data_IF_200560779446
#
_entry.id   IF_200560779446
#
_cell.length_a   1.000
_cell.length_b   1.000
_cell.length_c   1.000
_cell.angle_alpha   90.00
_cell.angle_beta   90.00
_cell.angle_gamma   90.00
#
_symmetry.space_group_name_H-M   'P 1'
#
loop_
_entity.id
_entity.type
_entity.pdbx_description
1 polymer ?
#
# COMPACT_ATOMS: atom_id res chain seq x y z
N UNK A 1 22.35 14.99 54.94
CA UNK A 1 22.34 14.32 53.26
C UNK A 1 20.42 13.44 53.20
N UNK A 2 20.12 12.38 54.23
CA UNK A 2 18.85 12.02 53.81
C UNK A 2 17.71 12.79 53.42
N UNK A 3 17.38 13.85 54.42
CA UNK A 3 16.08 14.76 54.10
C UNK A 3 16.16 15.35 52.75
N UNK A 4 17.03 15.88 52.73
CA UNK A 4 17.60 16.06 50.48
C UNK A 4 17.20 15.07 49.98
N UNK A 5 17.84 13.57 50.27
CA UNK A 5 17.68 12.90 49.35
C UNK A 5 15.97 12.80 48.92
N UNK A 6 15.34 12.70 50.59
CA UNK A 6 13.74 12.34 50.44
C UNK A 6 12.88 13.19 49.84
N UNK A 7 13.38 14.74 49.79
CA UNK A 7 12.77 15.61 49.19
C UNK A 7 13.11 15.98 47.66
N UNK A 8 13.91 15.27 47.15
CA UNK A 8 14.51 14.99 45.47
C UNK A 8 13.17 13.56 44.85
N UNK A 9 13.59 12.58 45.89
CA UNK A 9 12.54 11.23 45.81
C UNK A 9 11.24 11.93 45.56
N UNK A 10 10.37 12.78 46.61
CA UNK A 10 9.69 13.20 46.60
C UNK A 10 9.12 14.10 45.47
N UNK A 11 10.03 15.24 45.64
CA UNK A 11 9.98 16.22 44.12
C UNK A 11 9.67 15.44 43.16
N UNK A 12 11.23 14.19 42.65
CA UNK A 12 10.59 13.52 41.91
C UNK A 12 9.61 12.93 41.49
N UNK A 13 8.73 11.58 42.36
CA UNK A 13 7.58 11.55 42.23
C UNK A 13 6.56 12.54 41.85
N UNK A 14 6.85 14.25 43.07
CA UNK A 14 6.05 15.37 41.81
C UNK A 14 6.55 15.91 41.05
N UNK A 15 7.56 15.50 39.92
CA UNK A 15 7.78 15.95 39.01
C UNK A 15 6.13 14.88 37.78
N UNK A 16 5.67 16.36 37.43
CA UNK A 16 4.44 15.77 36.45
C UNK A 16 4.27 14.26 35.74
N UNK A 17 3.60 13.44 36.12
CA UNK A 17 3.39 12.48 35.03
C UNK A 17 2.59 13.18 33.79
N UNK A 18 2.21 14.59 33.27
CA UNK A 18 1.96 14.71 32.60
C UNK A 18 2.67 15.84 32.15
N UNK A 19 3.39 16.55 30.69
CA UNK A 19 3.74 17.28 30.25
C UNK A 19 2.70 17.82 29.20
N UNK A 20 3.20 19.69 28.93
CA UNK A 20 2.10 20.31 28.01
C UNK A 20 3.25 20.13 26.90
N UNK A 21 2.22 20.33 25.67
CA UNK A 21 2.92 20.43 24.37
C UNK A 21 4.25 21.40 24.19
N UNK A 22 4.09 22.39 24.69
CA UNK A 22 5.27 23.33 24.74
C UNK A 22 6.38 22.86 25.66
N UNK A 23 6.34 21.87 26.44
CA UNK A 23 7.22 21.23 26.99
C UNK A 23 8.15 20.33 26.34
N UNK A 24 7.59 19.54 25.36
CA UNK A 24 7.43 18.12 24.98
C UNK A 24 8.18 18.93 23.24
N UNK A 25 7.39 20.05 22.78
CA UNK A 25 8.46 20.34 21.81
C UNK A 25 9.99 20.94 21.75
N UNK A 26 10.08 21.51 23.15
CA UNK A 26 11.26 22.45 23.43
C UNK A 26 12.25 21.08 23.86
N UNK A 27 12.00 19.83 24.19
CA UNK A 27 12.64 18.87 24.79
C UNK A 27 13.14 17.84 23.44
N UNK A 28 11.64 17.80 22.32
CA UNK A 28 12.45 16.36 21.41
C UNK A 28 13.43 17.88 20.14
N UNK A 29 13.06 19.24 20.36
CA UNK A 29 13.79 19.58 19.39
C UNK A 29 13.06 19.55 17.91
N UNK A 30 11.99 19.63 18.06
CA UNK A 30 10.70 19.48 16.61
C UNK A 30 10.13 20.52 16.10
N UNK A 31 9.65 21.02 15.28
CA UNK A 31 8.57 21.73 14.82
C UNK A 31 7.30 21.10 14.97
N UNK A 32 5.91 22.47 15.29
CA UNK A 32 4.52 21.85 15.45
C UNK A 32 3.87 20.67 14.83
N UNK A 33 4.36 21.19 13.22
CA UNK A 33 3.90 19.60 12.04
C UNK A 33 4.60 18.65 12.74
N UNK A 34 5.86 18.93 12.61
CA UNK A 34 6.34 17.36 12.45
C UNK A 34 6.77 16.82 13.78
N UNK A 35 6.08 17.12 15.20
CA UNK A 35 5.49 16.35 16.09
C UNK A 35 3.93 16.13 16.13
N UNK A 36 3.39 16.94 15.19
CA UNK A 36 1.63 15.89 15.13
C UNK A 36 1.92 14.66 14.10
N UNK A 37 2.74 14.82 13.03
CA UNK A 37 3.16 14.09 12.53
C UNK A 37 3.56 12.81 13.17
N UNK A 38 4.14 13.10 14.00
CA UNK A 38 5.08 11.41 14.28
C UNK A 38 3.66 10.95 15.67
N UNK A 39 2.80 12.23 16.54
CA UNK A 39 1.97 11.19 17.25
C UNK A 39 1.04 10.61 16.35
N UNK A 40 0.74 11.19 15.61
CA UNK A 40 -0.21 10.34 14.35
C UNK A 40 0.29 8.99 14.26
N UNK A 41 1.88 9.24 13.93
CA UNK A 41 2.07 7.75 13.41
C UNK A 41 2.35 6.94 14.29
N UNK A 42 2.46 6.72 15.55
CA UNK A 42 2.68 6.11 17.24
C UNK A 42 1.32 5.90 17.67
N UNK A 43 0.43 7.00 17.14
CA UNK A 43 -1.50 7.08 17.76
C UNK A 43 -1.12 7.17 18.97
N UNK A 44 -0.13 8.12 19.67
CA UNK A 44 -0.19 8.91 20.79
C UNK A 44 -1.08 9.88 20.48
N UNK A 45 -2.21 10.08 21.54
CA UNK A 45 -3.74 10.92 21.48
C UNK A 45 -2.85 12.03 23.21
N UNK A 46 -3.64 13.39 22.80
CA UNK A 46 -3.68 14.24 23.72
C UNK A 46 -4.73 13.35 24.93
N UNK A 47 -4.48 14.01 26.23
CA UNK A 47 -5.02 13.64 27.14
C UNK A 47 -5.91 15.20 27.74
N UNK A 48 -7.34 14.59 28.21
CA UNK A 48 -8.34 15.73 28.30
C UNK A 48 -7.32 15.95 30.15
N UNK A 49 -7.99 17.50 30.49
CA UNK A 49 -7.88 18.14 31.71
C UNK A 49 -8.88 16.74 32.68
N UNK A 50 -9.80 16.38 31.98
CA UNK A 50 -11.02 15.63 32.96
C UNK A 50 -9.87 14.23 33.07
N UNK A 51 -9.37 13.63 32.75
CA UNK A 51 -8.68 12.19 32.57
C UNK A 51 -7.43 12.36 33.58
N UNK A 52 -7.00 13.89 33.97
CA UNK A 52 -6.05 13.78 34.89
C UNK A 52 -6.43 13.62 35.98
N UNK A 53 -6.30 12.73 37.25
CA UNK A 53 -6.34 12.96 38.50
C UNK A 53 -6.75 13.95 39.34
N UNK A 54 -7.65 14.38 39.75
CA UNK A 54 -8.14 15.57 40.35
C UNK A 54 -6.57 15.92 41.45
N UNK A 55 -6.07 15.08 42.11
CA UNK A 55 -5.33 15.44 42.97
C UNK A 55 -4.29 15.90 42.18
N UNK A 56 -4.10 15.93 41.25
CA UNK A 56 -2.93 16.58 40.24
C UNK A 56 -3.78 17.85 39.56
N UNK A 57 -4.74 18.32 39.56
CA UNK A 57 -5.67 19.14 38.73
C UNK A 57 -5.55 20.52 38.87
N UNK A 58 -5.11 20.82 40.46
CA UNK A 58 -4.78 22.02 40.19
C UNK A 58 -3.51 22.83 39.68
N UNK A 59 -2.72 21.71 39.35
CA UNK A 59 -1.61 22.22 38.47
C UNK A 59 -1.62 22.59 37.48
N UNK A 60 -2.57 22.27 37.07
CA UNK A 60 -3.14 22.40 35.49
C UNK A 60 -4.34 23.08 34.80
N UNK A 61 -4.10 23.56 33.56
CA UNK A 61 -5.21 24.55 33.04
C UNK A 61 -6.09 24.01 32.47
N UNK A 62 -7.25 24.34 32.66
CA UNK A 62 -8.33 23.61 31.61
C UNK A 62 -8.25 23.57 30.32
N UNK A 63 -8.02 24.52 29.69
CA UNK A 63 -7.69 25.00 28.30
C UNK A 63 -6.71 24.33 27.41
N UNK A 64 -5.71 23.84 28.39
CA UNK A 64 -4.58 23.38 27.82
C UNK A 64 -4.48 21.56 27.76
N UNK A 65 -3.85 21.37 26.38
CA UNK A 65 -3.52 19.53 26.00
C UNK A 65 -1.93 19.38 26.74
N UNK A 66 -2.03 18.00 27.57
CA UNK A 66 -1.30 17.41 28.10
C UNK A 66 -0.96 15.81 27.35
N UNK A 67 -0.01 15.80 27.68
CA UNK A 67 0.81 13.93 27.21
C UNK A 67 0.88 13.43 28.46
N UNK A 68 1.27 12.01 28.45
CA UNK A 68 2.06 11.35 29.38
C UNK A 68 3.51 11.38 29.25
N UNK A 69 4.20 11.00 30.55
CA UNK A 69 5.83 11.45 30.25
C UNK A 69 6.23 10.26 29.70
N UNK A 70 4.91 8.44 29.76
CA UNK A 70 5.48 7.62 29.80
C UNK A 70 5.16 7.70 27.98
N UNK A 71 4.63 8.44 27.44
CA UNK A 71 4.09 8.62 25.72
C UNK A 71 5.33 9.34 25.42
N UNK A 72 5.70 10.53 26.01
CA UNK A 72 6.76 11.18 25.60
C UNK A 72 8.34 10.24 25.48
N UNK A 73 8.33 9.43 26.59
CA UNK A 73 9.49 8.57 26.32
C UNK A 73 9.35 7.39 24.78
N UNK A 74 8.57 6.78 24.76
CA UNK A 74 8.44 6.36 23.27
C UNK A 74 8.65 7.51 22.36
N UNK A 75 8.22 8.65 22.18
CA UNK A 75 8.35 9.48 21.24
C UNK A 75 9.75 9.81 21.58
N UNK A 76 10.39 9.60 22.35
CA UNK A 76 12.00 10.46 22.18
C UNK A 76 12.96 9.08 21.61
N UNK A 77 12.77 7.97 21.92
CA UNK A 77 13.28 7.05 21.28
C UNK A 77 13.21 6.81 19.49
N UNK A 78 12.19 7.06 19.23
CA UNK A 78 12.08 6.98 17.45
C UNK A 78 12.98 7.62 16.85
N UNK A 79 13.59 6.76 15.59
CA UNK A 79 14.40 6.71 14.45
C UNK A 79 13.61 8.11 13.86
N UNK A 80 12.51 7.61 13.48
CA UNK A 80 12.32 9.28 12.45
C UNK A 80 12.53 10.26 12.89
N UNK A 81 13.09 10.88 13.86
CA UNK A 81 13.22 12.28 14.34
C UNK A 81 14.09 12.43 14.26
N UNK A 82 15.87 11.08 13.70
CA UNK A 82 16.26 11.47 13.13
C UNK A 82 16.45 11.77 11.82
N UNK A 83 15.59 11.51 10.91
CA UNK A 83 14.99 11.43 9.90
C UNK A 83 14.39 12.89 9.58
N UNK A 84 13.62 12.97 10.03
CA UNK A 84 12.83 15.09 9.73
C UNK A 84 14.03 15.78 10.25
N UNK A 85 15.34 15.40 11.41
CA UNK A 85 16.22 16.37 11.02
C UNK A 85 16.98 16.57 10.03
N UNK A 86 17.67 15.04 9.24
CA UNK A 86 18.12 15.38 8.01
C UNK A 86 17.99 15.89 6.81
N UNK A 87 16.23 16.06 6.78
CA UNK A 87 15.09 16.79 6.31
C UNK A 87 14.95 17.86 6.47
N UNK A 88 14.81 18.69 7.18
CA UNK A 88 15.36 19.83 7.79
C UNK A 88 16.68 20.37 7.49
N UNK A 89 17.70 19.96 7.94
CA UNK A 89 19.10 20.15 6.91
C UNK A 89 19.26 20.30 5.76
N UNK A 90 18.93 19.20 5.09
CA UNK A 90 18.59 19.08 3.23
C UNK A 90 18.24 20.39 2.64
N UNK A 91 16.77 20.86 3.47
CA UNK A 91 16.33 21.95 2.77
C UNK A 91 16.52 22.77 3.20
N UNK A 92 17.43 23.50 4.69
CA UNK A 92 18.18 24.42 4.87
C UNK A 92 19.55 24.74 3.19
N UNK A 93 19.71 23.30 3.44
CA UNK A 93 21.30 23.65 2.66
C UNK A 93 20.65 23.72 0.93
N UNK A 94 19.49 23.15 0.66
CA UNK A 94 19.02 23.68 -0.38
C UNK A 94 18.89 25.18 -0.64
N UNK A 95 18.09 25.85 0.32
CA UNK A 95 17.66 27.11 0.43
C UNK A 95 19.14 28.09 -0.05
N UNK A 96 19.87 27.87 0.85
CA UNK A 96 21.36 28.40 0.89
C UNK A 96 21.75 28.17 -0.35
N UNK A 97 22.06 26.97 -1.28
CA UNK A 97 22.94 26.68 -2.23
C UNK A 97 21.83 27.77 -3.45
N UNK A 98 20.49 27.58 -3.22
CA UNK A 98 19.63 27.98 -4.40
C UNK A 98 19.64 29.53 -3.92
N UNK A 99 19.60 30.50 -3.18
CA UNK A 99 19.62 31.86 -3.11
C UNK A 99 21.28 32.58 -2.41
N UNK A 100 21.78 31.85 -1.75
CA UNK A 100 23.15 32.93 -1.80
C UNK A 100 24.11 32.49 -2.69
N UNK A 101 24.50 31.10 -3.30
CA UNK A 101 25.67 30.82 -3.82
C UNK A 101 25.33 30.39 -5.54
N UNK A 102 23.38 30.72 -5.76
CA UNK A 102 23.28 30.36 -7.39
C UNK A 102 24.08 29.17 -8.02
N UNK A 103 24.58 27.70 -7.11
CA UNK A 103 24.97 26.89 -7.66
C UNK A 103 24.10 25.47 -7.95
N UNK A 104 23.65 25.81 -9.52
CA UNK A 104 23.20 24.26 -9.67
C UNK A 104 23.06 23.30 -9.94
N UNK A 105 24.51 22.73 -9.81
CA UNK A 105 25.01 21.53 -9.54
C UNK A 105 24.68 21.00 -8.50
N UNK A 106 24.92 21.46 -7.47
CA UNK A 106 24.71 21.18 -5.98
C UNK A 106 23.53 21.10 -5.25
N UNK A 107 22.12 21.61 -6.29
CA UNK A 107 20.92 21.91 -6.03
C UNK A 107 20.68 20.33 -6.48
N UNK A 108 20.86 20.16 -7.82
CA UNK A 108 20.55 19.06 -8.42
C UNK A 108 20.61 17.42 -7.78
N UNK A 109 22.11 17.55 -7.49
CA UNK A 109 22.87 16.68 -6.69
C UNK A 109 21.74 16.40 -4.95
N UNK A 110 21.54 17.77 -4.25
CA UNK A 110 20.54 17.54 -3.07
C UNK A 110 19.15 16.66 -3.22
N UNK A 111 18.34 17.61 -4.70
CA UNK A 111 17.42 17.05 -4.77
C UNK A 111 17.21 15.44 -5.21
N UNK A 112 18.83 14.68 -6.20
CA UNK A 112 18.45 13.40 -6.45
C UNK A 112 18.71 12.45 -5.11
N UNK A 113 19.87 13.00 -4.06
CA UNK A 113 19.50 12.59 -2.66
C UNK A 113 18.93 13.04 -1.69
N UNK A 114 17.68 13.36 -2.03
CA UNK A 114 16.95 13.81 -0.72
C UNK A 114 16.42 12.52 0.28
N UNK A 115 16.22 13.04 1.65
CA UNK A 115 16.28 11.81 2.41
C UNK A 115 14.85 11.58 2.76
N UNK A 116 14.54 10.07 2.47
CA UNK A 116 12.81 9.75 2.61
C UNK A 116 13.31 8.70 4.34
N UNK A 117 12.24 9.44 4.92
CA UNK A 117 11.93 8.76 6.15
C UNK A 117 10.86 7.09 5.76
N UNK A 118 10.87 6.16 6.47
CA UNK A 118 9.86 4.91 6.00
C UNK A 118 9.56 4.96 7.50
N UNK A 119 8.09 4.23 7.52
CA UNK A 119 7.36 3.84 8.17
C UNK A 119 7.12 1.98 9.30
N UNK A 120 7.93 1.70 8.04
CA UNK A 120 7.75 -0.14 8.20
C UNK A 120 7.76 -0.50 9.54
N UNK A 121 9.13 0.08 10.47
CA UNK A 121 9.11 -0.14 11.76
C UNK A 121 7.85 0.00 12.69
N UNK A 122 7.28 1.34 12.27
CA UNK A 122 6.22 1.77 13.48
C UNK A 122 5.36 0.85 13.13
N UNK A 123 5.12 0.38 12.15
CA UNK A 123 3.28 -0.77 12.16
C UNK A 123 3.86 -1.88 12.73
N UNK A 124 5.25 -2.32 12.18
CA UNK A 124 5.62 -3.55 12.85
C UNK A 124 5.54 -3.44 14.84
N UNK A 125 5.94 -2.67 15.15
CA UNK A 125 5.76 -2.23 16.49
C UNK A 125 4.31 -2.15 16.67
N UNK A 126 3.42 -1.37 16.29
CA UNK A 126 2.14 -1.36 16.77
C UNK A 126 1.18 -2.89 16.59
N UNK A 127 1.52 -3.31 15.45
CA UNK A 127 0.78 -5.01 15.20
C UNK A 127 1.99 -5.71 15.35
N UNK A 128 2.57 -6.40 16.49
CA UNK A 128 3.18 -7.16 16.43
C UNK A 128 2.73 -8.69 16.13
N UNK A 129 0.97 -8.95 15.91
CA UNK A 129 0.32 -9.97 15.80
C UNK A 129 -0.53 -8.96 14.54
N UNK A 130 -0.32 -9.85 13.37
CA UNK A 130 -1.21 -9.88 12.05
C UNK A 130 -2.35 -9.60 12.31
N UNK A 131 -3.30 -10.60 13.26
CA UNK A 131 -4.37 -10.19 13.55
C UNK A 131 -5.04 -9.09 14.08
N UNK A 132 -3.94 -8.19 14.86
CA UNK A 132 -4.51 -7.06 15.28
C UNK A 132 -4.29 -6.14 13.80
N UNK A 133 -3.43 -6.48 12.82
CA UNK A 133 -3.74 -4.89 11.84
C UNK A 133 -4.80 -5.45 10.71
N UNK A 134 -5.54 -6.52 11.08
CA UNK A 134 -6.60 -6.61 10.09
C UNK A 134 -7.63 -5.91 10.45
N UNK A 135 -7.83 -5.87 11.95
CA UNK A 135 -8.95 -5.32 12.83
C UNK A 135 -9.10 -3.60 12.42
N UNK A 136 -7.70 -3.00 12.15
CA UNK A 136 -7.68 -1.56 11.60
C UNK A 136 -7.50 -1.29 10.27
N UNK A 137 -8.37 -2.68 9.80
CA UNK A 137 -8.24 -2.13 8.04
C UNK A 137 -9.65 -1.58 7.88
N UNK A 138 -10.65 -1.52 8.84
CA UNK A 138 -11.90 -1.25 8.78
C UNK A 138 -12.08 0.59 8.04
N UNK A 139 -11.48 0.90 9.37
CA UNK A 139 -10.64 2.24 9.40
C UNK A 139 -10.06 3.16 8.26
N UNK A 140 -8.66 2.67 8.00
CA UNK A 140 -7.71 2.49 7.11
C UNK A 140 -8.13 2.35 5.30
N UNK A 141 -9.18 1.62 5.23
CA UNK A 141 -9.44 1.08 3.84
C UNK A 141 -10.67 2.17 3.29
N UNK A 142 -11.55 2.86 4.86
CA UNK A 142 -12.83 3.99 4.21
C UNK A 142 -11.92 4.80 3.57
N UNK A 143 -11.50 5.44 4.79
CA UNK A 143 -10.21 6.72 4.62
C UNK A 143 -9.58 6.70 3.16
N UNK A 144 -8.77 5.91 3.18
CA UNK A 144 -8.39 5.45 1.50
C UNK A 144 -8.99 5.72 0.27
N UNK A 145 -10.39 5.06 0.38
CA UNK A 145 -11.49 5.03 -0.34
C UNK A 145 -12.03 6.13 -0.98
N UNK A 146 -12.37 7.02 0.56
CA UNK A 146 -12.61 8.46 0.47
C UNK A 146 -11.81 9.19 0.10
N UNK A 147 -10.80 9.41 0.56
CA UNK A 147 -9.48 10.42 -0.20
C UNK A 147 -9.06 10.03 -1.80
N UNK A 148 -9.40 8.40 -2.39
CA UNK A 148 -9.07 8.81 -3.72
C UNK A 148 -10.36 9.27 -4.59
N UNK A 149 -11.08 9.61 -4.10
CA UNK A 149 -12.59 10.35 -4.85
C UNK A 149 -12.14 12.32 -4.75
N UNK A 150 -11.14 11.98 -3.74
CA UNK A 150 -11.05 13.78 -3.59
C UNK A 150 -10.17 14.13 -4.85
N UNK A 151 -10.65 15.44 -5.45
CA UNK A 151 -9.83 16.03 -6.11
C UNK A 151 -8.43 16.36 -5.70
N UNK A 152 -7.33 15.94 -6.52
CA UNK A 152 -5.94 17.11 -6.25
C UNK A 152 -6.01 18.59 -5.81
N UNK A 153 -5.54 19.07 -4.53
CA UNK A 153 -5.32 20.18 -4.96
C UNK A 153 -4.35 20.43 -3.87
N UNK A 154 -2.99 20.79 -4.04
CA UNK A 154 -1.81 21.26 -3.07
C UNK A 154 -2.13 22.49 -2.47
N UNK A 155 -2.82 23.70 -2.60
CA UNK A 155 -2.94 24.20 -1.47
C UNK A 155 -3.55 24.08 -0.45
N UNK A 156 -4.50 23.20 0.37
CA UNK A 156 -5.41 22.76 0.51
C UNK A 156 -4.46 21.80 1.23
N UNK A 157 -3.52 21.17 0.56
CA UNK A 157 -2.93 20.26 0.96
C UNK A 157 -3.09 18.32 0.70
N UNK A 158 -3.78 18.30 -0.30
CA UNK A 158 -4.08 17.03 -0.99
C UNK A 158 -3.17 16.80 -2.18
N UNK A 159 -1.71 16.12 -2.05
CA UNK A 159 -0.97 16.22 -2.66
C UNK A 159 -1.91 14.78 -3.85
N UNK A 160 -1.56 14.95 -5.16
CA UNK A 160 -1.72 14.38 -6.22
C UNK A 160 -0.98 12.64 -6.22
N UNK A 161 0.40 12.98 -5.46
CA UNK A 161 1.08 11.11 -5.28
C UNK A 161 0.23 10.71 -4.31
N UNK A 162 -0.56 11.31 -3.30
CA UNK A 162 -1.34 10.30 -1.96
C UNK A 162 -2.47 9.71 -3.31
N UNK A 163 -3.14 10.59 -3.49
CA UNK A 163 -4.61 10.25 -4.60
C UNK A 163 -4.19 9.16 -5.61
N UNK A 164 -3.36 9.40 -6.07
CA UNK A 164 -3.10 7.77 -6.98
C UNK A 164 -2.47 6.50 -5.97
N UNK A 165 -1.52 6.77 -5.11
CA UNK A 165 -1.26 6.15 -4.58
C UNK A 165 -2.54 5.30 -3.62
N UNK A 166 -3.34 5.89 -3.05
CA UNK A 166 -4.64 5.78 -2.46
C UNK A 166 -5.70 4.65 -3.73
N UNK A 167 -5.90 4.72 -4.92
CA UNK A 167 -6.67 4.01 -5.94
C UNK A 167 -6.01 3.38 -6.25
N UNK A 168 -4.48 3.13 -6.00
CA UNK A 168 -3.89 1.81 -6.66
C UNK A 168 -4.31 0.72 -5.13
N UNK A 169 -4.13 1.32 -4.40
CA UNK A 169 -4.34 0.26 -2.88
C UNK A 169 -5.61 0.06 -2.89
N UNK A 170 -6.38 1.09 -2.93
CA UNK A 170 -7.68 0.80 -3.06
C UNK A 170 -7.90 -0.61 -4.27
N UNK A 171 -7.68 -0.43 -5.50
CA UNK A 171 -7.55 -1.29 -6.39
C UNK A 171 -6.87 -2.74 -6.18
N UNK A 172 -5.95 -2.86 -5.65
CA UNK A 172 -5.48 -3.69 -5.20
C UNK A 172 -6.11 -4.67 -4.00
N UNK A 173 -7.25 -3.71 -3.11
CA UNK A 173 -8.05 -4.47 -2.07
C UNK A 173 -8.86 -5.15 -2.62
N UNK A 174 -9.87 -4.28 -3.59
CA UNK A 174 -10.57 -4.73 -3.94
C UNK A 174 -10.18 -5.85 -5.12
N UNK A 175 -9.32 -5.97 -6.04
CA UNK A 175 -8.93 -7.29 -6.66
C UNK A 175 -8.76 -8.51 -5.69
N UNK A 176 -8.08 -8.18 -4.77
CA UNK A 176 -7.67 -9.29 -3.51
C UNK A 176 -9.75 -10.07 -3.28
N UNK A 177 -10.05 -8.76 -2.53
CA UNK A 177 -11.53 -9.48 -1.89
C UNK A 177 -12.37 -10.51 -3.03
N UNK A 178 -12.52 -9.92 -4.21
CA UNK A 178 -13.31 -10.84 -5.52
C UNK A 178 -12.29 -11.66 -5.79
N UNK A 179 -11.37 -11.62 -6.02
CA UNK A 179 -10.34 -13.10 -6.49
C UNK A 179 -10.78 -13.96 -5.20
N UNK A 180 -10.81 -13.57 -3.97
CA UNK A 180 -10.63 -14.96 -2.64
C UNK A 180 -11.95 -14.93 -2.35
N UNK A 181 -13.23 -14.40 -2.96
CA UNK A 181 -14.56 -14.78 -3.09
C UNK A 181 -14.90 -14.34 -1.46
N UNK A 182 -14.28 -13.93 -0.36
CA UNK A 182 -14.82 -13.24 0.50
C UNK A 182 -15.98 -12.19 0.87
N UNK A 183 -16.55 -11.58 0.46
CA UNK A 183 -17.85 -10.69 0.89
C UNK A 183 -18.90 -11.45 1.21
N UNK A 184 -19.52 -10.97 2.64
CA UNK A 184 -20.75 -11.68 3.24
C UNK A 184 -21.92 -10.67 3.21
N UNK A 185 -21.72 -9.48 3.40
CA UNK A 185 -22.62 -8.91 3.19
C UNK A 185 -22.66 -7.53 2.39
N UNK A 186 -23.77 -6.97 1.73
CA UNK A 186 -23.39 -5.43 1.28
C UNK A 186 -24.60 -4.87 2.02
N UNK A 187 -24.47 -3.75 2.42
CA UNK A 187 -25.29 -2.78 2.50
C UNK A 187 -25.61 -1.11 2.05
N UNK A 188 -26.31 -0.64 1.32
CA UNK A 188 -26.50 0.36 1.04
C UNK A 188 -27.07 1.57 1.66
N UNK A 189 -26.60 2.78 1.71
CA UNK A 189 -27.30 3.64 2.31
C UNK A 189 -26.80 5.32 1.87
N UNK A 190 -27.71 6.27 2.10
CA UNK A 190 -27.36 7.33 2.03
C UNK A 190 -25.78 8.22 1.86
N UNK A 191 -24.80 7.57 2.37
CA UNK A 191 -23.55 7.61 2.58
C UNK A 191 -23.24 7.46 1.50
N UNK A 192 -23.18 6.15 1.13
CA UNK A 192 -22.90 5.45 0.31
C UNK A 192 -23.06 3.56 0.58
N UNK A 193 -21.98 2.45 -0.56
CA UNK A 193 -22.03 1.18 0.18
C UNK A 193 -21.10 0.81 1.06
N UNK A 194 -21.68 0.14 1.94
CA UNK A 194 -21.38 -0.42 3.08
C UNK A 194 -20.84 -2.03 2.54
N UNK A 195 -19.67 -2.50 2.05
CA UNK A 195 -19.33 -3.92 2.04
C UNK A 195 -18.32 -4.55 3.16
N UNK A 196 -18.88 -5.73 3.73
CA UNK A 196 -18.51 -6.71 4.53
C UNK A 196 -17.84 -7.75 3.82
N UNK A 197 -16.28 -8.11 4.58
CA UNK A 197 -15.71 -9.39 4.39
C UNK A 197 -14.88 -10.24 5.35
N UNK A 198 -14.94 -11.62 5.24
CA UNK A 198 -14.55 -12.26 6.05
C UNK A 198 -12.85 -12.53 5.78
N UNK A 199 -11.82 -12.08 6.55
CA UNK A 199 -10.52 -11.96 6.39
C UNK A 199 -10.28 -12.28 7.45
N UNK A 200 -9.39 -13.60 7.37
CA UNK A 200 -8.73 -14.65 8.41
C UNK A 200 -9.57 -15.12 9.83
N UNK A 201 -10.92 -15.21 9.84
CA UNK A 201 -12.03 -14.97 10.50
C UNK A 201 -11.95 -13.53 11.44
N UNK A 202 -11.84 -12.52 10.50
CA UNK A 202 -12.25 -11.07 11.08
C UNK A 202 -13.04 -10.27 10.33
N UNK A 203 -14.40 -9.74 10.52
CA UNK A 203 -15.16 -9.08 9.69
C UNK A 203 -14.67 -7.91 9.68
N UNK A 204 -13.95 -7.39 8.22
CA UNK A 204 -13.85 -5.85 7.31
C UNK A 204 -14.15 -5.55 7.20
N UNK A 205 -15.03 -4.31 7.47
CA UNK A 205 -16.43 -3.73 6.66
C UNK A 205 -15.33 -2.08 6.78
N UNK A 206 -16.09 -1.78 5.36
CA UNK A 206 -15.25 -0.68 4.80
C UNK A 206 -16.45 0.30 3.90
N UNK A 207 -16.73 1.53 4.08
CA UNK A 207 -17.30 2.50 3.50
C UNK A 207 -16.97 2.93 1.88
N UNK A 208 -18.01 2.96 0.76
CA UNK A 208 -17.42 3.31 -0.82
C UNK A 208 -18.63 4.43 -0.71
N UNK A 209 -17.71 5.21 -0.68
CA UNK A 209 -19.00 6.76 -0.77
C UNK A 209 -19.50 6.87 -1.88
N UNK A 210 -20.64 7.93 -2.18
CA UNK A 210 -21.85 8.00 -3.41
C UNK A 210 -20.36 8.77 -4.36
N UNK A 211 -20.24 8.38 -5.83
CA UNK A 211 -19.64 9.32 -6.16
C UNK A 211 -20.31 10.73 -6.76
N UNK A 212 -20.05 11.73 -5.99
CA UNK A 212 -20.61 13.08 -5.97
C UNK A 212 -19.04 14.00 -5.87
N UNK A 213 -19.39 15.41 -6.56
CA UNK A 213 -18.41 16.65 -6.29
C UNK A 213 -17.82 16.62 -4.88
N UNK A 214 -16.91 16.41 -4.26
CA UNK A 214 -17.10 17.05 -2.99
C UNK A 214 -16.70 17.94 -2.81
N UNK A 215 -17.81 19.11 -1.49
CA UNK A 215 -17.59 19.76 -0.84
C UNK A 215 -16.44 20.35 -0.05
N UNK A 216 -15.12 20.94 -0.11
CA UNK A 216 -13.68 21.19 0.45
C UNK A 216 -13.83 22.30 1.25
N UNK A 217 -14.48 22.05 2.35
CA UNK A 217 -14.57 22.63 3.93
C UNK A 217 -13.51 23.43 4.04
N UNK A 218 -12.84 24.44 3.92
CA UNK A 218 -12.12 25.16 4.61
C UNK A 218 -11.86 25.06 6.13
N UNK A 219 -12.73 25.00 7.26
CA UNK A 219 -12.64 24.53 7.91
C UNK A 219 -12.00 23.20 8.38
N UNK A 220 -11.43 22.00 8.01
CA UNK A 220 -10.63 21.06 7.52
C UNK A 220 -9.43 20.87 6.87
N UNK A 221 -8.34 20.53 8.16
CA UNK A 221 -7.09 20.76 7.91
C UNK A 221 -6.32 19.10 6.78
N UNK A 222 -6.69 19.45 5.96
CA UNK A 222 -6.36 18.06 5.20
C UNK A 222 -5.14 17.88 5.46
N UNK A 223 -4.19 18.91 5.94
CA UNK A 223 -2.21 18.68 6.03
C UNK A 223 -2.24 17.59 7.11
N UNK A 224 -3.44 17.64 8.24
CA UNK A 224 -3.45 16.39 8.96
C UNK A 224 -3.91 15.06 8.50
N UNK A 225 -5.02 14.97 7.83
CA UNK A 225 -5.45 13.61 7.09
C UNK A 225 -4.92 13.05 6.05
N UNK A 226 -3.82 13.97 5.01
CA UNK A 226 -2.75 13.56 4.62
C UNK A 226 -1.26 12.96 5.29
N UNK A 227 -1.59 13.14 6.83
CA UNK A 227 -0.83 12.31 7.06
C UNK A 227 -1.34 10.84 8.01
N UNK A 228 -2.83 11.16 8.36
CA UNK A 228 -3.27 9.66 8.20
C UNK A 228 -3.10 8.97 7.42
N UNK A 229 -3.68 9.95 6.02
CA UNK A 229 -3.49 8.89 5.02
C UNK A 229 -2.19 7.96 4.23
N UNK A 230 -0.72 8.70 4.85
CA UNK A 230 0.27 8.31 4.32
C UNK A 230 0.50 6.86 5.45
N UNK A 231 0.33 7.17 6.83
CA UNK A 231 0.29 5.74 7.73
C UNK A 231 -0.64 4.66 6.82
N UNK A 232 -2.08 5.02 6.85
CA UNK A 232 -2.63 3.99 6.29
C UNK A 232 -2.50 3.23 4.96
N UNK A 233 -2.01 4.14 3.79
CA UNK A 233 -1.22 3.53 2.70
C UNK A 233 -0.21 2.40 3.02
N UNK A 234 0.68 2.82 3.84
CA UNK A 234 1.78 1.67 4.86
C UNK A 234 0.86 0.50 5.16
N UNK A 235 0.10 0.89 6.25
CA UNK A 235 -0.29 -0.13 6.70
C UNK A 235 -1.30 -1.32 5.46
N UNK A 236 -1.59 -1.02 5.33
CA UNK A 236 -2.47 -1.70 4.01
C UNK A 236 -1.54 -2.13 3.23
N UNK A 237 -0.18 -1.59 2.91
CA UNK A 237 0.83 -2.59 1.78
C UNK A 237 0.91 -3.40 2.59
N UNK A 238 1.56 -3.06 3.75
CA UNK A 238 1.75 -4.68 4.55
C UNK A 238 1.22 -5.76 4.45
N UNK A 239 -0.35 -4.94 4.86
CA UNK A 239 -0.98 -6.42 4.83
C UNK A 239 -1.83 -7.06 3.65
N UNK A 240 -2.02 -6.22 2.49
CA UNK A 240 -1.80 -6.68 1.48
C UNK A 240 -0.68 -7.69 0.88
N UNK A 241 0.86 -7.38 0.97
CA UNK A 241 1.59 -7.56 0.77
C UNK A 241 1.92 -9.34 1.72
N UNK A 242 1.48 -9.50 3.02
CA UNK A 242 1.43 -10.37 4.03
C UNK A 242 -0.08 -11.39 3.16
N UNK A 243 -0.84 -11.17 2.88
CA UNK A 243 -2.48 -11.34 2.64
C UNK A 243 -2.31 -12.14 0.86
N UNK A 244 -1.65 -11.38 0.21
CA UNK A 244 -1.61 -11.93 -1.23
C UNK A 244 0.06 -13.34 -1.24
N UNK A 245 0.67 -13.26 -0.12
CA UNK A 245 1.87 -14.57 -0.49
C UNK A 245 0.88 -15.31 0.88
N UNK A 246 -0.22 -14.95 1.61
CA UNK A 246 -1.02 -16.58 2.37
C UNK A 246 -1.73 -17.12 1.28
N UNK A 247 -2.09 -16.47 0.39
CA UNK A 247 -3.08 -17.16 -1.11
C UNK A 247 -2.09 -17.35 -2.18
N UNK A 248 -0.60 -17.79 -2.15
CA UNK A 248 0.03 -17.63 -3.26
C UNK A 248 -0.18 -17.01 -4.35
N UNK A 249 -0.31 -15.57 -4.17
CA UNK A 249 -0.46 -14.63 -5.17
C UNK A 249 0.78 -13.11 -5.36
N UNK A 250 1.18 -12.78 -6.38
CA UNK A 250 2.01 -12.17 -6.22
C UNK A 250 1.68 -10.54 -6.22
N UNK A 251 2.42 -10.20 -5.31
CA UNK A 251 2.43 -8.17 -5.09
C UNK A 251 3.84 -7.80 -5.24
N UNK A 252 3.11 -6.40 -5.65
CA UNK A 252 2.15 -6.24 -6.65
C UNK A 252 1.93 -6.75 -7.56
N UNK A 253 0.21 -6.66 -7.76
CA UNK A 253 -0.23 -7.25 -8.98
C UNK A 253 0.08 -6.44 -9.79
N UNK A 254 0.30 -7.29 -11.20
CA UNK A 254 0.76 -6.61 -12.37
C UNK A 254 -0.70 -5.95 -13.07
N UNK A 255 -0.36 -4.68 -13.27
CA UNK A 255 -1.54 -4.08 -14.33
C UNK A 255 -1.43 -4.61 -16.08
N UNK A 256 -2.63 -4.56 -16.40
CA UNK A 256 -2.76 -4.89 -18.32
C UNK A 256 -2.74 -3.56 -18.27
N UNK A 257 -1.75 -2.98 -19.57
CA UNK A 257 -2.29 -1.90 -19.92
C UNK A 257 -3.48 -1.88 -21.11
N UNK A 258 -4.16 -2.65 -21.34
CA UNK A 258 -5.70 -2.66 -21.91
C UNK A 258 -6.52 -2.19 -20.96
N UNK A 259 -6.73 -2.20 -20.05
CA UNK A 259 -7.32 -2.29 -18.94
C UNK A 259 -7.10 -0.95 -17.91
N UNK A 260 -6.65 -0.29 -18.24
CA UNK A 260 -5.47 0.62 -17.79
C UNK A 260 -6.54 1.60 -17.54
N UNK A 261 -6.98 2.37 -18.73
CA UNK A 261 -8.02 3.51 -19.18
C UNK A 261 -9.34 3.31 -18.59
N UNK A 262 -9.56 2.44 -18.67
CA UNK A 262 -11.15 1.83 -18.43
C UNK A 262 -11.80 2.56 -16.94
N UNK A 263 -12.45 2.86 -16.69
CA UNK A 263 -13.25 3.28 -15.60
C UNK A 263 -13.11 2.18 -14.81
N UNK A 264 -12.79 0.78 -14.74
CA UNK A 264 -12.66 -0.16 -13.79
C UNK A 264 -11.14 -0.53 -13.43
N UNK A 265 -10.88 0.22 -13.07
CA UNK A 265 -9.03 -0.14 -12.42
C UNK A 265 -8.40 -1.14 -11.62
N UNK A 266 -9.66 -2.06 -10.74
CA UNK A 266 -9.62 -3.00 -10.19
C UNK A 266 -9.86 -4.22 -11.10
N UNK A 267 -10.34 -4.39 -12.32
CA UNK A 267 -10.58 -5.34 -13.00
C UNK A 267 -9.24 -5.18 -14.14
N UNK A 268 -8.24 -4.54 -14.01
CA UNK A 268 -7.14 -4.03 -14.70
C UNK A 268 -5.71 -5.60 -14.13
N UNK A 269 -6.37 -5.87 -12.77
CA UNK A 269 -5.18 -7.28 -12.59
C UNK A 269 -5.80 -8.36 -12.91
N UNK A 270 -6.54 -8.34 -13.05
CA UNK A 270 -7.16 -9.77 -13.38
C UNK A 270 -6.77 -10.92 -14.84
N UNK A 271 -5.95 -11.79 -14.47
CA UNK A 271 -5.60 -12.47 -15.63
C UNK A 271 -6.43 -13.21 -16.42
N UNK A 272 -7.49 -13.74 -15.72
CA UNK A 272 -8.49 -14.42 -16.24
C UNK A 272 -9.79 -13.10 -17.32
N UNK A 273 -10.20 -12.86 -16.50
CA UNK A 273 -10.91 -11.04 -17.17
C UNK A 273 -10.25 -10.95 -18.70
N UNK A 274 -8.51 -10.66 -18.60
CA UNK A 274 -8.10 -10.33 -19.50
C UNK A 274 -7.47 -11.14 -20.90
N UNK A 275 -7.46 -12.43 -20.29
CA UNK A 275 -7.35 -13.03 -21.31
C UNK A 275 -8.52 -13.40 -22.04
N UNK A 276 -9.71 -13.40 -21.62
CA UNK A 276 -11.09 -13.73 -22.04
C UNK A 276 -11.37 -12.14 -22.72
N UNK A 277 -10.88 -10.50 -22.75
CA UNK A 277 -11.10 -9.86 -23.19
C UNK A 277 -10.08 -9.74 -24.12
N UNK A 278 -8.83 -10.96 -24.65
CA UNK A 278 -7.87 -10.52 -25.88
C UNK A 278 -8.56 -12.09 -26.72
N UNK A 279 -9.00 -12.90 -26.22
CA UNK A 279 -10.01 -13.93 -26.93
C UNK A 279 -10.65 -12.76 -28.07
N UNK A 280 -11.25 -11.70 -27.47
CA UNK A 280 -12.29 -11.16 -28.10
C UNK A 280 -11.62 -10.48 -28.87
N UNK A 281 -10.48 -9.65 -28.75
CA UNK A 281 -9.60 -9.06 -30.02
C UNK A 281 -8.60 -10.41 -31.37
N UNK A 282 -8.42 -11.30 -30.78
CA UNK A 282 -8.10 -12.17 -31.40
C UNK A 282 -8.83 -12.74 -32.48
N UNK A 283 -10.06 -12.58 -32.58
CA UNK A 283 -11.09 -13.21 -33.30
C UNK A 283 -12.14 -11.85 -34.17
N UNK A 284 -11.44 -11.61 -35.12
CA UNK A 284 -12.10 -10.88 -36.06
C UNK A 284 -11.23 -11.35 -37.29
N UNK A 285 -11.71 -12.32 -38.49
CA UNK A 285 -10.78 -12.93 -39.45
C UNK A 285 -9.61 -13.47 -39.63
N UNK A 286 -8.96 -14.24 -39.57
CA UNK A 286 -8.56 -14.97 -40.97
C UNK A 286 -9.49 -16.38 -41.44
N UNK A 287 -10.18 -15.75 -42.62
CA UNK A 287 -10.57 -16.52 -43.63
C UNK A 287 -9.78 -15.64 -44.91
N UNK A 288 -8.92 -17.03 -45.04
CA UNK A 288 -8.14 -16.70 -46.74
C UNK A 288 -8.06 -18.04 -46.63
N UNK A 289 -9.01 -18.37 -47.87
CA UNK A 289 -8.82 -19.39 -48.50
C UNK A 289 -7.54 -19.89 -49.31
N UNK A 290 -6.93 -21.06 -49.31
CA UNK A 290 -6.10 -21.22 -50.03
C UNK A 290 -6.52 -21.36 -51.89
N UNK A 291 -5.74 -20.85 -52.69
CA UNK A 291 -5.76 -21.23 -54.07
C UNK A 291 -4.48 -20.36 -54.44
N UNK A 292 -3.41 -21.19 -54.87
CA UNK A 292 -2.50 -21.55 -55.95
C UNK A 292 -1.62 -20.02 -56.59
N UNK A 293 -0.33 -20.77 -56.86
CA UNK A 293 0.98 -20.32 -57.59
C UNK A 293 1.35 -19.31 -58.45
N UNK A 294 2.29 -18.88 -58.48
CA UNK A 294 2.88 -18.62 -59.87
C UNK A 294 4.02 -17.18 -60.28
N UNK A 295 5.26 -17.32 -59.80
CA UNK A 295 6.53 -16.81 -60.44
C UNK A 295 6.02 -15.77 -61.30
N UNK A 296 7.07 -14.59 -61.25
CA UNK A 296 7.77 -13.69 -62.06
C UNK A 296 8.30 -12.43 -61.92
N UNK A 297 9.19 -12.24 -61.96
CA UNK A 297 10.61 -10.98 -62.15
C UNK A 297 9.73 -9.81 -62.15
N UNK A 298 11.00 -9.04 -61.48
CA UNK A 298 12.16 -8.26 -61.79
C UNK A 298 11.64 -6.50 -61.94
N UNK A 299 12.75 -5.71 -61.56
CA UNK A 299 13.45 -4.64 -61.94
C UNK A 299 12.75 -3.37 -61.66
N UNK A 300 13.70 -2.90 -60.74
CA UNK A 300 15.26 -1.90 -60.65
C UNK A 300 14.62 -0.77 -60.99
N UNK A 301 15.23 0.75 -59.87
CA UNK A 301 16.62 1.19 -59.92
C UNK A 301 16.68 2.21 -58.84
N UNK A 302 17.96 1.77 -58.04
CA UNK A 302 18.98 2.74 -57.97
C UNK A 302 18.95 4.45 -57.44
N UNK A 303 19.93 4.79 -56.63
CA UNK A 303 21.32 4.71 -56.26
C UNK A 303 21.59 5.80 -54.79
N UNK A 304 22.53 5.40 -54.15
CA UNK A 304 23.91 5.07 -53.88
C UNK A 304 24.64 5.26 -52.50
N UNK A 305 25.48 3.88 -52.11
CA UNK A 305 26.76 4.09 -52.12
C UNK A 305 27.54 5.02 -51.25
N UNK A 306 28.47 5.06 -50.49
CA UNK A 306 29.84 4.17 -50.11
C UNK A 306 30.45 4.27 -48.99
N UNK A 307 31.14 3.82 -48.04
CA UNK A 307 31.69 2.16 -48.26
C UNK A 307 32.60 2.13 -47.16
N UNK A 308 32.71 1.01 -46.52
CA UNK A 308 33.74 0.51 -45.72
C UNK A 308 35.46 0.85 -46.38
N UNK A 309 36.55 0.61 -44.96
CA UNK A 309 37.75 -0.18 -45.63
C UNK A 309 38.97 0.19 -44.15
N UNK A 310 38.87 -0.59 -42.97
CA UNK A 310 39.80 -1.61 -42.93
C UNK A 310 41.11 -1.47 -42.93
N UNK A 311 41.65 -1.66 -41.90
CA UNK A 311 42.45 -2.42 -41.40
C UNK A 311 43.42 -2.30 -39.59
N UNK A 312 43.47 -3.40 -39.76
CA UNK A 312 44.33 -4.49 -38.73
C UNK A 312 45.33 -3.98 -37.51
N UNK A 313 44.99 -5.39 -36.36
CA UNK A 313 45.92 -5.58 -35.56
C UNK A 313 46.35 -5.03 -34.21
N UNK A 314 45.35 -5.19 -33.32
CA UNK A 314 46.24 -6.01 -31.71
C UNK A 314 45.49 -6.25 -30.97
N UNK A 315 45.44 -7.64 -30.49
CA UNK A 315 44.84 -8.26 -29.48
C UNK A 315 45.43 -7.92 -27.76
N UNK A 316 45.41 -8.34 -26.68
CA UNK A 316 43.86 -9.17 -26.08
C UNK A 316 43.37 -8.66 -24.25
N UNK A 317 42.73 -9.35 -24.34
CA UNK A 317 42.03 -9.78 -22.93
C UNK A 317 40.66 -9.64 -22.23
N UNK A 318 39.92 -10.82 -22.61
CA UNK A 318 39.07 -11.54 -21.64
C UNK A 318 38.49 -12.58 -21.80
N UNK A 319 38.06 -13.85 -20.72
CA UNK A 319 37.93 -14.53 -20.41
C UNK A 319 38.67 -15.58 -19.97
N UNK A 320 38.05 -16.76 -18.73
CA UNK A 320 36.44 -17.41 -18.92
C UNK A 320 36.92 -18.61 -17.85
N UNK A 321 35.67 -18.86 -17.36
CA UNK A 321 35.16 -20.24 -17.14
C UNK A 321 36.38 -21.34 -16.42
N UNK A 322 35.66 -21.89 -15.41
CA UNK A 322 35.08 -23.22 -14.49
C UNK A 322 36.44 -24.61 -15.22
N UNK A 323 36.31 -25.39 -13.94
CA UNK A 323 35.67 -26.78 -13.84
C UNK A 323 37.97 -27.95 -13.46
N UNK A 324 37.50 -28.55 -12.49
CA UNK A 324 37.96 -29.49 -11.07
C UNK A 324 38.80 -30.63 -11.56
N UNK A 325 39.62 -31.31 -11.45
CA UNK A 325 39.76 -32.29 -10.23
C UNK A 325 41.15 -32.49 -9.54
N UNK A 326 40.89 -33.40 -8.44
CA UNK A 326 42.03 -34.22 -7.76
C UNK A 326 42.86 -33.53 -6.44
N UNK A 327 43.73 -33.89 -5.72
CA UNK A 327 42.98 -35.27 -4.47
C UNK A 327 44.26 -34.85 -3.57
N UNK A 328 43.87 -35.83 -2.41
CA UNK A 328 45.26 -36.08 -1.44
C UNK A 328 44.74 -35.57 -0.08
N UNK A 329 44.17 -35.57 1.05
CA UNK A 329 44.65 -36.56 2.19
C UNK A 329 45.89 -36.06 2.96
N UNK A 330 45.42 -35.29 4.52
CA UNK A 330 45.51 -36.03 5.62
C UNK A 330 44.75 -36.33 6.95
N UNK A 331 44.06 -37.03 7.41
CA UNK A 331 43.40 -37.20 9.01
C UNK A 331 44.76 -36.69 10.23
N UNK A 332 44.46 -36.55 11.29
CA UNK A 332 44.40 -36.52 12.86
C UNK A 332 42.68 -36.56 13.41
N UNK A 333 42.76 -37.70 13.91
CA UNK A 333 41.74 -37.77 14.87
C UNK A 333 42.57 -37.67 16.24
N UNK A 334 41.72 -37.31 17.29
CA UNK A 334 41.43 -38.01 18.71
C UNK A 334 40.47 -37.34 19.69
N UNK A 335 40.36 -37.94 20.69
CA UNK A 335 39.24 -37.81 21.34
C UNK A 335 38.67 -37.50 22.71
N UNK A 336 38.06 -36.92 22.99
CA UNK A 336 37.53 -36.60 24.92
C UNK A 336 36.05 -35.47 25.14
N UNK A 337 35.02 -36.76 25.68
CA UNK A 337 34.19 -36.51 26.60
C UNK A 337 33.41 -35.52 26.60
N UNK A 338 31.69 -35.88 26.19
CA UNK A 338 30.59 -35.99 26.52
C UNK A 338 30.08 -34.44 27.94
N UNK A 339 29.00 -34.01 27.61
CA UNK A 339 28.09 -33.75 28.19
C UNK A 339 27.11 -32.81 27.40
N UNK A 340 25.84 -32.55 27.71
CA UNK A 340 24.34 -33.39 27.51
C UNK A 340 23.30 -32.34 27.30
N UNK A 341 22.46 -32.72 26.34
CA UNK A 341 20.64 -32.90 26.20
C UNK A 341 20.56 -31.20 25.64
N UNK A 342 19.28 -31.64 25.14
CA UNK A 342 18.86 -31.85 23.52
C UNK A 342 18.05 -30.13 22.94
N UNK A 343 18.48 -30.37 21.83
CA UNK A 343 17.62 -28.81 21.01
C UNK A 343 16.57 -29.59 20.27
N UNK A 344 14.97 -28.59 20.95
CA UNK A 344 13.97 -29.47 20.20
C UNK A 344 14.36 -28.24 19.01
N UNK A 345 14.31 -28.41 17.75
CA UNK A 345 13.78 -27.84 16.61
C UNK A 345 11.92 -27.34 16.65
N UNK A 346 12.23 -25.92 17.09
CA UNK A 346 10.68 -25.62 17.04
C UNK A 346 10.56 -25.98 15.11
N UNK A 347 9.90 -27.02 14.70
CA UNK A 347 8.91 -26.63 13.41
C UNK A 347 7.99 -25.78 13.96
N UNK A 348 8.02 -25.18 12.16
CA UNK A 348 6.88 -24.30 11.99
C UNK A 348 5.75 -24.72 11.91
N UNK A 349 4.62 -25.22 12.81
CA UNK A 349 3.43 -25.86 12.64
C UNK A 349 2.90 -24.85 11.65
N UNK A 350 2.14 -25.69 10.64
CA UNK A 350 1.37 -25.20 9.76
C UNK A 350 0.27 -24.55 10.71
N UNK A 351 -0.19 -23.51 10.53
CA UNK A 351 -1.19 -22.64 11.41
C UNK A 351 -2.39 -23.17 9.99
N UNK A 352 -3.64 -24.37 10.51
CA UNK A 352 -3.71 -25.42 9.12
C UNK A 352 -5.35 -24.22 9.84
N UNK A 353 -5.98 -22.91 9.18
CA UNK A 353 -7.05 -22.33 8.57
C UNK A 353 -8.33 -23.61 8.92
N UNK A 354 -8.93 -24.11 9.90
CA UNK A 354 -9.90 -24.59 10.17
C UNK A 354 -11.14 -23.59 9.50
N UNK A 355 -10.96 -23.15 8.20
CA UNK A 355 -12.36 -22.43 7.44
C UNK A 355 -13.43 -23.24 8.19
N UNK A 356 -14.50 -22.57 8.58
CA UNK A 356 -15.99 -22.35 8.54
C UNK A 356 -16.05 -22.99 7.11
N UNK A 357 -15.87 -24.64 6.49
CA UNK A 357 -16.53 -24.45 4.85
C UNK A 357 -18.05 -24.40 4.65
N UNK A 358 -18.45 -24.63 6.40
CA UNK A 358 -20.10 -24.98 6.49
C UNK A 358 -21.14 -24.36 5.79
N UNK A 359 -20.67 -22.46 5.16
CA UNK A 359 -21.70 -21.74 4.96
C UNK A 359 -20.84 -20.97 3.70
N UNK A 360 -20.10 -21.24 2.55
CA UNK A 360 -20.00 -21.28 1.51
C UNK A 360 -20.93 -20.39 0.23
N UNK A 361 -22.12 -21.00 0.31
CA UNK A 361 -23.11 -21.13 -0.52
C UNK A 361 -23.19 -19.68 -1.24
N UNK A 362 -22.64 -18.61 -1.19
CA UNK A 362 -22.56 -17.41 -1.33
C UNK A 362 -21.51 -17.28 -2.49
N UNK A 363 -20.21 -18.17 -2.56
CA UNK A 363 -19.02 -17.76 -3.77
C UNK A 363 -19.71 -18.52 -4.99
N UNK A 364 -20.60 -19.50 -5.40
CA UNK A 364 -21.21 -19.76 -6.48
C UNK A 364 -22.49 -19.60 -6.63
N UNK A 365 -22.93 -18.55 -6.07
CA UNK A 365 -24.74 -18.04 -6.28
C UNK A 365 -24.63 -17.71 -7.89
N UNK A 366 -23.46 -16.58 -8.31
CA UNK A 366 -23.81 -16.30 -9.74
C UNK A 366 -23.11 -16.72 -10.30
N UNK A 367 -22.84 -18.45 -10.09
CA UNK A 367 -21.68 -19.37 -11.05
C UNK A 367 -22.65 -19.16 -12.67
N UNK A 368 -21.87 -19.21 -13.86
CA UNK A 368 -22.48 -19.46 -14.78
C UNK A 368 -23.52 -18.58 -15.03
N UNK A 369 -23.32 -17.52 -14.34
CA UNK A 369 -24.64 -16.35 -14.65
C UNK A 369 -23.73 -15.32 -15.56
N UNK A 370 -24.00 -14.42 -16.57
CA UNK A 370 -23.37 -13.26 -17.32
C UNK A 370 -24.03 -12.06 -17.30
N UNK A 371 -23.64 -10.90 -16.48
CA UNK A 371 -24.42 -9.51 -16.09
C UNK A 371 -23.95 -8.55 -16.51
N UNK A 372 -25.19 -8.08 -17.72
CA UNK A 372 -24.79 -6.65 -18.03
C UNK A 372 -24.99 -5.72 -17.69
N UNK A 373 -24.23 -4.87 -17.21
CA UNK A 373 -24.14 -3.58 -16.24
C UNK A 373 -24.46 -2.74 -17.01
N UNK A 374 -25.79 -2.08 -16.99
CA UNK A 374 -25.33 -0.49 -17.59
C UNK A 374 -25.01 0.69 -17.26
N UNK A 375 -25.04 1.69 -18.58
CA UNK A 375 -24.31 2.91 -17.71
C UNK A 375 -24.35 3.93 -16.51
N UNK A 376 -26.15 3.79 -16.21
CA UNK A 376 -26.22 4.53 -14.81
C UNK A 376 -26.35 4.01 -13.61
N UNK A 377 -25.82 2.58 -13.79
CA UNK A 377 -25.66 1.78 -12.85
C UNK A 377 -24.18 2.26 -11.82
N UNK A 378 -23.65 1.83 -11.01
CA UNK A 378 -22.45 1.66 -10.13
C UNK A 378 -21.59 0.67 -10.15
N UNK A 379 -21.03 0.51 -11.49
CA UNK A 379 -20.45 -0.31 -11.85
C UNK A 379 -18.72 -0.89 -11.17
N UNK A 380 -18.84 0.36 -10.19
CA UNK A 380 -17.63 -0.44 -9.25
C UNK A 380 -18.18 -1.34 -8.21
N UNK A 381 -19.18 -1.45 -7.74
CA UNK A 381 -19.43 -1.37 -6.89
C UNK A 381 -20.04 -3.16 -7.31
N UNK A 382 -21.21 -2.75 -8.40
CA UNK A 382 -21.45 -4.16 -8.43
C UNK A 382 -21.28 -4.91 -9.23
N UNK A 383 -19.62 -5.18 -10.59
CA UNK A 383 -18.18 -5.74 -10.39
C UNK A 383 -17.85 -6.64 -9.50
N UNK A 384 -17.68 -5.84 -8.18
CA UNK A 384 -16.49 -6.32 -7.13
C UNK A 384 -17.99 -6.89 -6.77
N UNK A 385 -19.11 -6.67 -6.46
CA UNK A 385 -19.89 -7.76 -5.63
C UNK A 385 -20.25 -9.47 -6.58
N UNK A 386 -20.32 -9.09 -8.03
CA UNK A 386 -20.79 -10.20 -8.96
C UNK A 386 -19.78 -11.20 -9.29
N UNK A 387 -18.62 -10.22 -9.24
CA UNK A 387 -17.46 -11.29 -9.16
C UNK A 387 -17.06 -12.10 -8.19
N UNK A 388 -17.07 -11.26 -7.19
CA UNK A 388 -16.80 -12.25 -5.70
C UNK A 388 -18.16 -13.48 -5.59
N UNK A 389 -18.68 -13.30 -5.84
CA UNK A 389 -20.37 -14.46 -5.88
C UNK A 389 -20.09 -15.30 -6.69
N UNK A 390 -18.91 -15.63 -8.15
CA UNK A 390 -18.35 -16.29 -9.20
C UNK A 390 -19.59 -15.99 -10.65
N UNK A 391 -19.96 -15.03 -10.57
CA UNK A 391 -20.25 -14.21 -11.99
C UNK A 391 -19.37 -13.84 -13.11
N UNK A 392 -20.07 -13.77 -13.81
CA UNK A 392 -19.19 -12.94 -15.23
C UNK A 392 -19.87 -11.47 -15.56
N UNK A 393 -19.12 -10.49 -16.00
CA UNK A 393 -19.72 -9.50 -15.93
C UNK A 393 -19.37 -8.43 -17.76
N UNK A 394 -20.22 -8.10 -18.14
CA UNK A 394 -20.10 -7.29 -19.12
C UNK A 394 -20.25 -5.84 -19.04
N UNK A 395 -19.85 -4.82 -19.71
CA UNK A 395 -20.16 -3.16 -19.63
C UNK A 395 -20.83 -2.36 -21.00
N UNK A 396 -20.70 -1.65 -20.84
CA UNK A 396 -20.22 -0.85 -21.90
C UNK A 396 -19.10 -0.12 -22.05
N UNK A 397 -18.25 -1.03 -22.98
CA UNK A 397 -16.83 -0.40 -23.63
C UNK A 397 -16.04 -1.29 -24.21
N UNK A 398 -15.87 -1.07 -25.55
CA UNK A 398 -14.82 -1.76 -26.46
C UNK A 398 -14.19 -3.31 -25.88
N UNK A 399 -13.41 -3.07 -24.35
CA UNK A 399 -12.66 -4.19 -24.12
C UNK A 399 -13.64 -4.61 -22.77
N UNK A 400 -14.60 -4.85 -22.49
CA UNK A 400 -15.80 -5.49 -21.85
C UNK A 400 -15.59 -6.59 -22.48
N UNK A 401 -15.44 -7.90 -21.79
CA UNK A 401 -15.71 -9.17 -22.31
C UNK A 401 -17.26 -9.60 -23.00
N UNK A 402 -18.57 -8.80 -22.71
CA UNK A 402 -19.49 -9.08 -23.49
C UNK A 402 -20.07 -7.69 -23.93
N UNK A 403 -20.50 -7.66 -24.93
CA UNK A 403 -21.72 -6.39 -25.62
C UNK A 403 -23.16 -6.88 -25.51
N UNK A 404 -23.52 -5.18 -25.55
CA UNK A 404 -25.06 -5.88 -25.36
C UNK A 404 -25.68 -6.29 -26.58
N UNK A 405 -26.54 -7.53 -26.58
CA UNK A 405 -26.94 -8.55 -27.44
C UNK A 405 -26.29 -9.81 -27.62
N UNK A 406 -24.80 -10.19 -26.75
CA UNK A 406 -24.05 -11.04 -26.86
C UNK A 406 -25.23 -11.92 -26.34
N UNK A 407 -25.53 -13.66 -27.29
CA UNK A 407 -26.20 -14.37 -26.62
C UNK A 407 -26.11 -14.99 -24.86
N UNK A 408 -24.50 -14.57 -24.77
CA UNK A 408 -24.19 -15.38 -23.05
C UNK A 408 -24.50 -14.37 -22.01
N UNK A 409 -25.01 -13.82 -22.34
CA UNK A 409 -25.88 -12.56 -21.52
C UNK A 409 -26.58 -13.40 -20.72
N UNK A 410 -27.14 -13.31 -19.44
CA UNK A 410 -28.16 -13.87 -18.97
C UNK A 410 -28.95 -12.83 -18.24
N UNK A 411 -28.26 -11.97 -17.67
CA UNK A 411 -29.27 -11.08 -17.16
C UNK A 411 -28.61 -9.43 -17.25
N UNK A 412 -29.73 -8.48 -17.23
CA UNK A 412 -29.42 -7.07 -17.12
C UNK A 412 -29.70 -6.00 -16.47
N UNK A 413 -28.77 -5.39 -15.63
CA UNK A 413 -29.16 -4.68 -15.10
C UNK A 413 -29.43 -3.08 -15.18
N UNK A 414 -30.32 -3.05 -14.94
CA UNK A 414 -30.91 -1.57 -15.26
C UNK A 414 -31.89 -0.47 -14.34
N UNK A 415 -31.94 0.46 -14.02
CA UNK A 415 -32.90 1.08 -12.69
C UNK A 415 -34.09 0.72 -12.77
#
# INVERSE_FOLDING_TARGET
MHIHKLRKKAKKKKEGKYLTKRSILKKLYLKEREFRKLCIFKGIYPKDFKEIPLKLRSKFYKQKVYYSKNDFQKLAHEKIIQDFRKITICLKKYKKYKVALEDEEKCKNLIKNFPKYTLDHIIKERFPIFSYAIEQLDDALSAVVAYSLLPSNEKIGISNRFVTNCEVIKNHFHYYIYKTNRIKKGFISVKGYYLQAEILQKKVTWLIPHTFTPYLDKTIDFTIISTFIEYYICLLKFVLFKLYKMHNMVYPPEQSELLKNEKLRHLSYDRCLISLCREKFESPHTQVGESNEGKKNAHTLDSGNAADGHAVVQNPQEGASQVGEQSHSENHHEEGKTCSLPQKEHEAEEIKHNIDEQNDTLKDLFKNQVYYIHTDMPLDILSLIILSCGGSIGWNSPYSPYQLGDQKITHEILE
#
